data_IF_187165044126
#
_entry.id   IF_187165044126
#
_cell.length_a   1.000
_cell.length_b   1.000
_cell.length_c   1.000
_cell.angle_alpha   90.00
_cell.angle_beta   90.00
_cell.angle_gamma   90.00
#
_symmetry.space_group_name_H-M   'P 1'
#
loop_
_entity.id
_entity.type
_entity.pdbx_description
1 polymer ?
#
# COMPACT_ATOMS: atom_id res chain seq x y z
N UNK A 1 7.71 0.17 11.19
CA UNK A 1 7.15 1.17 12.08
C UNK A 1 5.31 1.25 11.95
N UNK A 2 5.38 -0.21 12.15
CA UNK A 2 3.60 -0.69 11.47
C UNK A 2 2.54 0.36 12.46
N UNK A 3 2.44 0.47 13.86
CA UNK A 3 1.27 1.18 14.34
C UNK A 3 1.19 2.83 14.09
N UNK A 4 2.82 3.62 14.16
CA UNK A 4 2.60 4.54 13.99
C UNK A 4 2.31 5.29 12.70
N UNK A 5 2.34 4.21 11.82
CA UNK A 5 1.54 4.44 10.33
C UNK A 5 0.04 4.40 10.19
N UNK A 6 -0.72 3.49 10.92
CA UNK A 6 -1.91 3.60 11.25
C UNK A 6 -2.27 4.71 12.21
N UNK A 7 -1.84 4.93 12.57
CA UNK A 7 -2.30 6.39 13.83
C UNK A 7 -2.00 7.60 12.85
N UNK A 8 -1.26 7.35 12.11
CA UNK A 8 -1.05 8.88 11.25
C UNK A 8 -2.16 8.38 10.26
N UNK A 9 -2.65 7.88 9.49
CA UNK A 9 -3.72 7.75 8.77
C UNK A 9 -4.58 7.96 9.27
N UNK A 10 -5.14 7.78 10.90
CA UNK A 10 -6.70 8.00 11.26
C UNK A 10 -6.25 9.60 12.13
N UNK A 11 -5.26 9.80 12.22
CA UNK A 11 -5.30 11.45 12.55
C UNK A 11 -5.05 12.37 11.35
N UNK A 12 -4.47 12.31 10.19
CA UNK A 12 -4.57 13.01 9.07
C UNK A 12 -4.78 12.59 7.76
N UNK A 13 -5.64 11.13 7.38
CA UNK A 13 -6.13 10.92 6.79
C UNK A 13 -7.56 9.84 6.46
N UNK A 14 -8.53 10.43 7.08
CA UNK A 14 -9.31 9.38 7.64
C UNK A 14 -9.91 8.89 6.62
N UNK A 15 -10.41 9.38 5.49
CA UNK A 15 -10.94 8.77 4.05
C UNK A 15 -10.86 9.05 3.39
N UNK A 16 -9.41 9.91 3.28
CA UNK A 16 -8.61 10.47 1.91
C UNK A 16 -7.65 9.37 1.48
N UNK A 17 -7.43 9.03 0.77
CA UNK A 17 -6.32 8.61 -0.03
C UNK A 17 -5.14 8.35 0.67
N UNK A 18 -4.43 7.45 0.30
CA UNK A 18 -2.69 7.64 1.33
C UNK A 18 -2.10 6.77 0.74
N UNK A 19 -0.84 7.31 0.20
CA UNK A 19 0.34 6.54 -0.02
C UNK A 19 1.64 6.11 0.88
N UNK A 20 1.84 5.27 0.87
CA UNK A 20 3.21 4.43 1.84
C UNK A 20 3.89 3.90 1.49
N UNK A 21 5.16 4.64 1.61
CA UNK A 21 6.61 4.40 0.83
C UNK A 21 7.38 3.36 1.58
N UNK A 22 8.12 2.53 1.22
CA UNK A 22 8.55 1.43 2.25
C UNK A 22 10.14 0.86 1.52
N UNK A 23 11.43 -0.07 2.38
CA UNK A 23 12.41 0.70 1.37
C UNK A 23 12.09 -1.12 0.75
N UNK A 24 11.84 -1.97 0.71
CA UNK A 24 11.81 -2.90 0.26
C UNK A 24 10.59 -3.96 0.09
N UNK A 25 10.41 -4.75 -1.33
CA UNK A 25 8.87 -5.58 -1.23
C UNK A 25 8.48 -6.32 -0.28
N UNK A 26 9.92 -7.10 0.29
CA UNK A 26 9.11 -8.01 1.59
C UNK A 26 8.15 -6.40 2.76
N UNK A 27 8.80 -5.57 3.10
CA UNK A 27 8.08 -4.59 3.58
C UNK A 27 6.98 -4.03 3.33
N UNK A 28 6.55 -3.84 1.58
CA UNK A 28 5.74 -3.76 1.09
C UNK A 28 4.69 -4.56 1.36
N UNK A 29 4.34 -5.75 1.25
CA UNK A 29 3.68 -6.82 1.55
C UNK A 29 3.45 -6.69 2.95
N UNK A 30 4.43 -6.91 4.13
CA UNK A 30 4.31 -6.78 5.67
C UNK A 30 3.58 -6.21 6.21
N UNK A 31 3.95 -4.49 5.86
CA UNK A 31 2.72 -3.35 5.92
C UNK A 31 1.48 -3.69 5.43
N UNK A 32 1.64 -3.89 4.49
CA UNK A 32 -0.35 -4.26 3.99
C UNK A 32 -0.97 -5.21 5.10
N UNK A 33 -0.52 -6.04 5.63
CA UNK A 33 -0.82 -7.31 6.08
C UNK A 33 -1.07 -6.18 7.51
N UNK A 34 0.34 -5.63 8.26
CA UNK A 34 -0.23 -5.49 9.65
C UNK A 34 -1.17 -4.06 9.39
N UNK A 35 -1.57 -3.56 8.56
CA UNK A 35 -2.28 -2.67 8.44
C UNK A 35 -3.97 -3.56 9.04
N UNK A 36 -3.92 -4.76 7.89
CA UNK A 36 -5.58 -5.15 8.35
C UNK A 36 -5.80 -5.67 9.55
N UNK A 37 -4.32 -6.06 10.45
CA UNK A 37 -4.25 -6.62 11.50
C UNK A 37 -4.59 -5.31 12.51
N UNK A 38 -4.56 -4.29 12.26
CA UNK A 38 -4.41 -3.00 13.18
C UNK A 38 -5.68 -2.62 12.97
N UNK A 39 -6.82 -2.83 11.57
CA UNK A 39 -7.92 -2.19 11.30
C UNK A 39 -8.92 -3.40 12.37
N UNK A 40 -8.37 -4.50 12.06
CA UNK A 40 -9.30 -5.77 12.79
C UNK A 40 -9.14 -5.32 14.66
N UNK A 41 -8.13 -5.17 15.05
CA UNK A 41 -7.69 -4.98 16.35
C UNK A 41 -8.27 -3.82 16.91
N UNK A 42 -8.61 -2.59 15.83
CA UNK A 42 -9.75 -1.25 16.68
C UNK A 42 -11.20 -2.03 15.73
N UNK A 43 -11.57 -3.09 15.72
CA UNK A 43 -12.96 -3.71 15.06
C UNK A 43 -13.65 -3.24 14.31
N UNK A 44 -12.76 -2.57 13.04
CA UNK A 44 -13.00 -2.16 11.94
C UNK A 44 -12.48 -2.15 10.57
N UNK A 45 -12.31 -3.78 10.55
CA UNK A 45 -11.39 -4.50 9.51
C UNK A 45 -11.75 -4.25 7.76
N UNK A 46 -13.05 -3.42 7.55
CA UNK A 46 -13.38 -3.11 6.35
C UNK A 46 -12.98 -1.36 6.24
N UNK A 47 -12.52 -0.79 7.06
CA UNK A 47 -12.20 1.06 6.92
C UNK A 47 -11.65 1.37 5.92
N UNK A 48 -10.44 0.97 5.16
CA UNK A 48 -9.94 1.52 4.33
C UNK A 48 -10.69 0.88 2.84
N UNK A 49 -11.43 0.27 2.53
CA UNK A 49 -12.27 0.06 1.27
C UNK A 49 -13.71 0.74 1.33
N UNK A 50 -13.86 1.80 0.27
CA UNK A 50 -15.09 2.66 0.37
C UNK A 50 -15.86 1.71 -0.86
N UNK A 51 -15.63 0.79 -1.18
CA UNK A 51 -16.88 -0.04 -2.17
C UNK A 51 -17.60 -1.06 -1.67
N UNK A 52 -18.41 -1.69 -2.54
CA UNK A 52 -19.34 -2.39 -2.10
C UNK A 52 -18.72 -3.69 -2.65
N UNK A 53 -18.56 -4.74 -1.60
CA UNK A 53 -17.67 -6.21 -2.45
C UNK A 53 -18.19 -6.16 -3.95
N UNK A 54 -19.14 -6.35 -4.58
CA UNK A 54 -20.25 -6.94 -5.60
C UNK A 54 -19.49 -5.94 -6.58
N UNK A 55 -19.20 -4.71 -6.15
CA UNK A 55 -18.19 -3.94 -7.22
C UNK A 55 -17.06 -4.42 -7.53
N UNK A 56 -16.29 -4.50 -6.38
CA UNK A 56 -14.89 -4.63 -6.66
C UNK A 56 -14.01 -6.33 -6.96
N UNK A 57 -15.45 -7.14 -6.78
CA UNK A 57 -15.02 -8.44 -6.57
C UNK A 57 -14.39 -9.00 -8.35
N UNK A 58 -15.42 -8.42 -9.56
CA UNK A 58 -14.82 -8.41 -11.15
C UNK A 58 -13.60 -8.74 -11.04
N UNK A 59 -13.38 -6.98 -10.31
CA UNK A 59 -11.81 -6.33 -10.71
C UNK A 59 -10.49 -7.49 -9.92
N UNK A 60 -11.18 -7.92 -8.56
CA UNK A 60 -10.42 -9.06 -7.48
C UNK A 60 -10.35 -10.43 -8.58
N UNK A 61 -10.87 -10.84 -8.90
CA UNK A 61 -10.90 -11.91 -9.79
C UNK A 61 -9.64 -12.11 -11.03
N UNK A 62 -9.07 -10.77 -11.38
CA UNK A 62 -8.52 -10.45 -12.54
C UNK A 62 -7.06 -10.15 -11.71
N UNK A 63 -7.01 -10.05 -10.64
CA UNK A 63 -5.48 -10.31 -9.88
C UNK A 63 -5.12 -10.96 -9.88
N UNK A 64 -3.64 -11.61 -10.03
CA UNK A 64 -2.67 -12.85 -10.13
C UNK A 64 -2.22 -13.18 -8.62
N UNK A 65 -1.94 -12.33 -8.09
CA UNK A 65 -1.21 -12.12 -6.57
C UNK A 65 -2.52 -12.87 -5.92
N UNK A 66 -2.52 -13.87 -5.29
CA UNK A 66 -3.57 -13.98 -3.81
C UNK A 66 -3.64 -13.11 -2.68
N UNK A 67 -2.16 -12.91 -2.30
CA UNK A 67 -2.10 -11.90 -1.31
C UNK A 67 -2.67 -10.17 -0.92
N UNK A 68 -2.28 -10.19 -2.68
CA UNK A 68 -3.04 -8.61 -3.12
C UNK A 68 -3.97 -8.66 -3.35
N UNK A 69 -5.27 -9.92 -3.70
CA UNK A 69 -6.44 -9.81 -3.91
C UNK A 69 -6.55 -9.89 -2.26
N UNK A 70 -6.54 -10.72 -0.96
CA UNK A 70 -6.66 -10.76 -0.03
C UNK A 70 -6.37 -9.35 0.71
N UNK A 71 -5.58 -8.51 0.27
CA UNK A 71 -5.55 -7.21 0.93
C UNK A 71 -6.31 -6.42 0.38
N UNK A 72 -6.51 -6.37 -0.84
CA UNK A 72 -7.22 -5.33 -1.90
C UNK A 72 -8.60 -5.30 -0.98
N UNK A 73 -9.81 -6.75 -0.78
CA UNK A 73 -10.97 -6.83 -0.15
C UNK A 73 -10.90 -5.83 0.71
N UNK A 74 -10.00 -5.56 1.84
CA UNK A 74 -10.39 -4.48 2.91
C UNK A 74 -9.76 -3.27 2.49
N UNK A 75 -9.18 -3.07 1.18
CA UNK A 75 -8.87 -1.47 0.65
C UNK A 75 -7.52 -1.16 1.66
N UNK A 76 -6.71 -2.33 1.14
CA UNK A 76 -5.20 -1.63 1.21
C UNK A 76 -4.06 -2.96 0.11
N UNK A 77 -3.34 -2.15 -0.63
CA UNK A 77 -2.78 -2.70 -1.76
C UNK A 77 -1.18 -2.77 -1.34
N UNK A 78 -0.07 -3.10 -2.03
CA UNK A 78 1.03 -3.03 -2.04
C UNK A 78 1.44 -3.26 -3.66
N UNK A 79 2.28 -2.91 -4.09
CA UNK A 79 2.77 -2.19 -5.19
C UNK A 79 4.84 -2.33 -5.01
N UNK A 80 5.00 -2.62 -5.69
CA UNK A 80 6.53 -3.50 -6.08
C UNK A 80 6.77 -3.75 -7.10
N UNK A 81 8.13 -3.55 -7.81
CA UNK A 81 8.89 -4.14 -9.01
C UNK A 81 8.12 -5.28 -9.26
N UNK A 82 7.95 -6.12 -8.59
CA UNK A 82 7.51 -7.72 -9.00
C UNK A 82 6.22 -8.41 -9.06
N UNK A 83 5.54 -7.11 -8.93
CA UNK A 83 3.82 -7.19 -9.18
C UNK A 83 3.82 -7.10 -10.79
N UNK A 84 2.51 -7.88 -11.26
CA UNK A 84 2.94 -7.82 -12.92
C UNK A 84 1.77 -6.70 -13.35
N UNK A 85 2.42 -6.28 -14.67
CA UNK A 85 1.86 -4.41 -14.76
C UNK A 85 0.49 -4.63 -15.20
N UNK A 86 -0.18 -5.87 -14.74
CA UNK A 86 -1.88 -5.61 -15.41
C UNK A 86 -2.11 -5.64 -13.99
N UNK A 87 -1.58 -6.21 -12.66
CA UNK A 87 -2.56 -6.02 -11.33
C UNK A 87 -1.82 -4.44 -10.62
N UNK A 88 -0.56 -3.97 -11.71
CA UNK A 88 -0.83 -2.46 -10.92
C UNK A 88 -1.37 -1.91 -11.41
N UNK A 89 -1.77 -2.01 -12.69
CA UNK A 89 -2.63 -0.99 -13.58
C UNK A 89 -4.50 -0.99 -12.46
N UNK A 90 -4.57 -2.54 -12.31
CA UNK A 90 -5.78 -2.39 -11.45
C UNK A 90 -6.03 -1.86 -10.21
N UNK A 91 -4.10 -2.01 -9.43
CA UNK A 91 -4.78 -1.19 -7.99
C UNK A 91 -4.36 0.14 -8.37
N UNK A 92 -3.95 0.98 -9.68
CA UNK A 92 -3.80 2.13 -9.53
C UNK A 92 -5.33 2.45 -9.75
N UNK A 93 -5.92 1.80 -10.94
CA UNK A 93 -7.62 2.35 -11.17
C UNK A 93 -8.03 2.39 -9.68
N UNK A 94 -8.12 0.83 -8.92
CA UNK A 94 -9.11 1.17 -7.78
C UNK A 94 -8.55 2.00 -7.13
N UNK A 95 -7.44 2.42 -6.74
CA UNK A 95 -7.40 3.63 -5.46
C UNK A 95 -7.67 5.20 -6.47
N UNK A 96 -7.06 4.96 -7.33
CA UNK A 96 -7.71 6.39 -8.22
C UNK A 96 -9.46 6.73 -8.61
N UNK A 97 -9.79 5.36 -8.23
CA UNK A 97 -11.69 5.55 -7.60
C UNK A 97 -12.10 6.02 -6.89
N UNK A 98 -11.27 5.54 -5.94
CA UNK A 98 -11.54 5.82 -4.64
C UNK A 98 -11.69 4.52 -3.77
N UNK A 99 -11.96 3.74 -4.46
CA UNK A 99 -12.56 2.31 -3.66
C UNK A 99 -11.73 1.48 -2.70
N UNK A 100 -10.19 1.73 -3.08
CA UNK A 100 -9.12 1.26 -1.76
C UNK A 100 -8.59 2.93 -1.44
N UNK A 101 -8.39 2.93 -0.06
CA UNK A 101 -8.05 3.82 0.29
C UNK A 101 -6.08 3.99 0.49
N UNK A 102 -5.52 2.64 0.59
CA UNK A 102 -4.56 3.10 1.16
C UNK A 102 -3.72 1.92 0.32
N UNK A 103 -2.33 2.61 -0.36
CA UNK A 103 -1.05 1.71 -1.41
C UNK A 103 0.21 2.30 -0.73
N UNK A 104 0.16 0.44 -0.50
CA UNK A 104 1.91 0.56 0.13
C UNK A 104 2.74 0.46 -0.84
N UNK A 105 3.76 1.01 -1.01
CA UNK A 105 4.62 1.20 -2.57
C UNK A 105 6.13 0.90 -2.17
N UNK A 106 6.80 0.39 -3.04
CA UNK A 106 8.34 0.18 -2.97
C UNK A 106 9.00 1.52 -2.87
N UNK A 107 10.13 1.76 -2.88
CA UNK A 107 10.75 3.21 -2.24
C UNK A 107 11.22 3.56 -4.14
N UNK A 108 11.94 2.23 -5.08
CA UNK A 108 11.87 2.08 -6.27
C UNK A 108 11.11 2.59 -7.17
N UNK A 109 9.79 2.55 -6.96
CA UNK A 109 8.37 2.71 -8.16
C UNK A 109 7.98 4.35 -7.83
N UNK A 110 8.99 5.37 -7.16
CA UNK A 110 8.92 6.40 -6.77
C UNK A 110 8.30 7.60 -7.80
N UNK A 111 9.25 7.35 -9.18
CA UNK A 111 8.80 7.99 -9.90
C UNK A 111 8.02 7.11 -11.41
N UNK A 112 7.42 5.78 -10.77
CA UNK A 112 6.99 4.90 -11.45
C UNK A 112 5.63 5.28 -12.07
N UNK A 113 4.91 5.86 -9.98
CA UNK A 113 3.73 6.40 -9.75
C UNK A 113 2.49 7.12 -10.77
N UNK A 114 1.55 6.60 -11.28
CA UNK A 114 0.85 7.43 -11.87
C UNK A 114 -0.60 7.63 -11.57
N UNK A 115 -0.13 7.96 -9.80
CA UNK A 115 -1.68 8.11 -8.75
C UNK A 115 -0.95 9.40 -7.98
N UNK A 116 -2.28 10.14 -7.02
CA UNK A 116 -1.78 11.05 -6.34
C UNK A 116 -2.50 10.87 -4.77
N UNK A 117 -2.16 11.15 -4.15
CA UNK A 117 -3.23 11.05 -2.68
C UNK A 117 -2.81 12.35 -1.88
N UNK A 118 -3.61 12.23 -0.73
CA UNK A 118 -3.91 13.08 -0.11
C UNK A 118 -2.48 13.40 1.35
N UNK A 119 -2.57 12.14 1.62
CA UNK A 119 -1.63 11.65 2.43
C UNK A 119 -0.27 10.75 2.03
N UNK A 120 0.80 10.95 2.03
CA UNK A 120 2.24 10.49 2.04
C UNK A 120 3.04 9.92 2.83
N UNK A 121 3.33 8.79 3.15
CA UNK A 121 3.49 8.64 4.38
C UNK A 121 5.19 7.76 4.08
N UNK A 122 6.31 8.40 4.48
CA UNK A 122 7.68 7.66 4.45
C UNK A 122 8.06 7.09 5.23
N UNK A 123 7.70 5.57 5.13
CA UNK A 123 8.28 5.02 5.97
C UNK A 123 9.77 3.91 5.92
N UNK A 124 10.75 4.30 7.04
CA UNK A 124 11.96 4.22 7.25
C UNK A 124 12.92 4.73 5.84
N UNK A 125 13.84 6.11 6.16
CA UNK A 125 14.33 6.19 4.88
C UNK A 125 15.50 5.66 4.58
N UNK A 126 15.83 4.51 4.80
CA UNK A 126 16.95 4.08 4.99
C UNK A 126 16.89 2.32 4.02
N UNK A 127 17.51 1.75 3.67
CA UNK A 127 18.01 0.54 2.61
C UNK A 127 18.99 -0.19 2.93
N UNK A 128 18.99 -1.69 2.85
CA UNK A 128 19.89 -1.91 3.04
C UNK A 128 20.85 -2.51 1.45
N UNK A 129 21.79 -1.85 1.02
CA UNK A 129 22.99 -2.65 0.12
C UNK A 129 23.46 -3.63 0.32
N UNK A 130 23.03 -4.62 -0.38
CA UNK A 130 23.88 -6.42 -0.13
C UNK A 130 25.63 -6.00 -0.81
N UNK A 131 25.90 -4.74 -1.49
CA UNK A 131 27.47 -4.79 -1.59
C UNK A 131 27.96 -4.34 -0.99
N UNK A 132 27.69 -2.82 -0.13
CA UNK A 132 28.33 -2.39 1.02
C UNK A 132 27.98 -3.43 2.28
N UNK A 133 27.19 -3.83 2.31
CA UNK A 133 26.38 -4.56 3.45
C UNK A 133 26.32 -3.55 5.30
N UNK A 134 25.69 -2.20 4.39
CA UNK A 134 25.58 -1.56 5.12
C UNK A 134 23.98 -0.70 4.47
N UNK A 135 23.28 0.13 5.93
CA UNK A 135 21.83 0.65 5.12
C UNK A 135 22.38 2.14 5.29
N UNK A 136 21.56 2.36 3.55
CA UNK A 136 22.52 3.59 3.18
C UNK A 136 20.70 4.80 3.69
N UNK A 137 21.03 6.00 3.43
CA UNK A 137 19.96 6.95 3.50
C UNK A 137 19.31 7.01 1.96
N UNK A 138 17.92 7.46 1.99
CA UNK A 138 17.95 7.70 0.93
C UNK A 138 18.05 8.89 -0.01
N UNK A 139 18.54 9.15 -1.35
CA UNK A 139 18.74 10.19 -1.43
C UNK A 139 17.69 11.32 -1.51
N UNK A 140 17.94 12.67 -1.90
CA UNK A 140 17.12 13.96 -1.73
C UNK A 140 17.17 14.18 -3.12
N UNK A 141 16.69 13.51 -4.51
CA UNK A 141 17.13 13.87 -5.79
C UNK A 141 15.09 13.89 -5.75
#
# INVERSE_FOLDING_TARGET
>A
MGKPTYNAILKYSLEKPVIIFVPSRKQARLTAIDLLTYTAADNQPNRFIHAEEDDIKPFLEKISDKTLKETLLQGVAYLHEGVSAQDQRWVQQLFFTGAIQVVVVTRSLCWALSITSHLVIIMDTQFYDGKTHAYEDYPIT
#
